data_IF_552785753006
#
_entry.id   IF_552785753006
#
_cell.length_a   1.000
_cell.length_b   1.000
_cell.length_c   1.000
_cell.angle_alpha   90.00
_cell.angle_beta   90.00
_cell.angle_gamma   90.00
#
_symmetry.space_group_name_H-M   'P 1'
#
loop_
_entity.id
_entity.type
_entity.pdbx_description
1 polymer ?
#
# COMPACT_ATOMS: atom_id res chain seq x y z
N UNK A 1 17.88 -12.69 -2.13
CA UNK A 1 16.37 -11.92 -2.14
C UNK A 1 17.06 -11.09 -2.28
N UNK A 2 17.52 -9.97 -1.81
CA UNK A 2 17.55 -8.45 -2.31
C UNK A 2 18.67 -7.94 -3.03
N UNK A 3 19.30 -9.21 -3.52
CA UNK A 3 20.79 -8.18 -3.98
C UNK A 3 20.24 -7.73 -5.63
N UNK A 4 19.12 -8.25 -6.32
CA UNK A 4 19.06 -7.88 -7.48
C UNK A 4 17.90 -6.34 -7.38
N UNK A 5 17.66 -6.44 -6.57
CA UNK A 5 16.73 -5.31 -5.89
C UNK A 5 17.99 -4.53 -5.74
N UNK A 6 18.26 -4.74 -4.95
CA UNK A 6 19.83 -3.38 -4.62
C UNK A 6 20.63 -3.15 -6.19
N UNK A 7 20.99 -4.39 -6.79
CA UNK A 7 21.29 -3.84 -8.13
C UNK A 7 20.61 -2.67 -8.97
N UNK A 8 19.53 -3.27 -9.63
CA UNK A 8 18.03 -2.25 -9.88
C UNK A 8 18.11 -1.24 -9.17
N UNK A 9 18.06 -1.02 -8.33
CA UNK A 9 18.07 0.63 -7.04
C UNK A 9 19.12 1.29 -6.92
N UNK A 10 20.52 0.70 -7.32
CA UNK A 10 21.59 1.96 -7.68
C UNK A 10 22.31 1.82 -9.18
N UNK A 11 21.52 1.39 -10.75
CA UNK A 11 21.26 1.57 -11.58
C UNK A 11 20.23 2.50 -11.78
N UNK A 12 18.58 2.81 -11.16
CA UNK A 12 18.05 3.61 -10.92
C UNK A 12 18.67 5.08 -9.95
N UNK A 13 19.01 4.81 -9.47
CA UNK A 13 20.08 6.00 -8.32
C UNK A 13 20.97 6.83 -9.35
N UNK A 14 21.60 5.69 -9.71
CA UNK A 14 22.70 6.73 -10.89
C UNK A 14 22.40 7.30 -11.90
N UNK A 15 20.75 7.16 -12.43
CA UNK A 15 20.28 8.09 -13.50
C UNK A 15 19.49 8.88 -12.92
N UNK A 16 19.96 9.71 -11.62
CA UNK A 16 19.50 10.60 -10.53
C UNK A 16 20.11 12.03 -10.98
N UNK A 17 19.10 13.13 -11.31
CA UNK A 17 18.51 13.69 -11.27
C UNK A 17 17.04 13.05 -12.13
N UNK A 18 15.96 12.38 -12.12
CA UNK A 18 15.43 11.59 -13.28
C UNK A 18 14.34 12.79 -13.96
N UNK A 19 14.59 12.57 -15.34
CA UNK A 19 13.65 13.70 -16.18
C UNK A 19 12.28 14.10 -15.71
N UNK A 20 11.80 15.04 -14.92
CA UNK A 20 10.83 15.67 -14.70
C UNK A 20 9.14 15.41 -15.42
N UNK A 21 9.56 15.21 -16.67
CA UNK A 21 8.59 15.01 -17.58
C UNK A 21 8.10 13.21 -17.43
N UNK A 22 9.18 12.55 -17.26
CA UNK A 22 9.35 11.41 -17.21
C UNK A 22 8.41 10.60 -16.02
N UNK A 23 9.19 11.45 -14.62
CA UNK A 23 8.79 11.21 -13.67
C UNK A 23 7.35 11.67 -13.45
N UNK A 24 6.90 12.78 -14.05
CA UNK A 24 5.16 12.93 -13.75
C UNK A 24 4.27 11.97 -14.91
N UNK A 25 5.15 11.43 -15.38
CA UNK A 25 4.43 10.39 -16.14
C UNK A 25 4.23 9.26 -15.83
N UNK A 26 4.98 8.28 -14.91
CA UNK A 26 4.93 7.34 -14.54
C UNK A 26 4.36 7.50 -13.12
N UNK A 27 4.23 8.70 -12.27
CA UNK A 27 3.78 8.81 -11.14
C UNK A 27 1.78 8.64 -11.68
N UNK A 28 1.65 9.56 -12.58
CA UNK A 28 -0.06 9.26 -13.02
C UNK A 28 -0.28 8.42 -13.55
N UNK A 29 0.44 7.42 -14.26
CA UNK A 29 0.43 5.88 -14.39
C UNK A 29 -0.06 5.05 -13.50
N UNK A 30 1.17 5.02 -12.64
CA UNK A 30 1.37 4.66 -11.22
C UNK A 30 0.01 4.50 -10.26
N UNK A 31 -0.47 5.86 -10.19
CA UNK A 31 -1.72 6.72 -9.57
C UNK A 31 -2.69 6.15 -9.27
N UNK A 32 -2.61 5.46 -11.24
CA UNK A 32 -4.41 5.07 -11.62
C UNK A 32 -4.55 3.62 -11.54
N UNK A 33 -3.23 2.92 -12.20
CA UNK A 33 -3.31 1.31 -11.53
C UNK A 33 -3.16 1.67 -10.14
N UNK A 34 -2.23 1.89 -9.03
CA UNK A 34 -2.43 1.26 -7.38
C UNK A 34 -3.72 1.53 -7.00
N UNK A 35 -4.16 3.09 -7.67
CA UNK A 35 -6.37 3.06 -7.09
C UNK A 35 -6.65 1.89 -7.37
N UNK A 36 -6.31 1.54 -8.64
CA UNK A 36 -7.85 1.01 -9.07
C UNK A 36 -7.31 -0.45 -8.75
N UNK A 37 -6.06 -1.17 -8.63
CA UNK A 37 -6.00 -2.69 -8.58
C UNK A 37 -6.23 -2.78 -6.65
N UNK A 38 -5.75 -1.50 -5.97
CA UNK A 38 -6.24 -1.71 -4.50
C UNK A 38 -7.17 -1.79 -3.73
N UNK A 39 -8.60 -0.97 -5.09
CA UNK A 39 -9.95 -1.09 -4.54
C UNK A 39 -10.56 -2.53 -5.58
N UNK A 40 -10.12 -2.66 -6.36
CA UNK A 40 -10.61 -4.05 -6.80
C UNK A 40 -10.04 -5.55 -5.96
N UNK A 41 -9.37 -5.33 -5.89
CA UNK A 41 -8.74 -6.62 -4.64
C UNK A 41 -9.81 -6.13 -3.27
N UNK A 42 -10.33 -5.52 -2.87
CA UNK A 42 -11.69 -5.07 -1.98
C UNK A 42 -13.19 -5.23 -2.90
N UNK A 43 -12.96 -5.48 -4.03
CA UNK A 43 -14.19 -5.84 -4.30
C UNK A 43 -15.04 -4.21 -4.90
N UNK A 44 -13.69 -3.50 -5.52
CA UNK A 44 -14.97 -2.24 -6.29
C UNK A 44 -14.94 -2.74 -7.38
N UNK A 45 -15.94 -2.36 -8.28
CA UNK A 45 -16.28 -3.40 -9.61
C UNK A 45 -16.27 -2.00 -10.83
N UNK A 46 -15.56 -0.97 -10.24
CA UNK A 46 -14.86 -0.37 -11.57
C UNK A 46 -14.02 -0.75 -12.40
N UNK A 47 -14.00 -0.50 -13.69
CA UNK A 47 -12.92 -0.85 -14.35
C UNK A 47 -11.52 -0.28 -14.55
N UNK A 48 -10.35 -0.27 -14.71
CA UNK A 48 -9.00 1.07 -14.81
C UNK A 48 -9.60 1.94 -15.98
N UNK A 49 -10.54 2.16 -17.06
CA UNK A 49 -10.88 3.32 -17.62
C UNK A 49 -11.83 3.77 -17.25
N UNK A 50 -12.68 3.56 -16.19
CA UNK A 50 -13.45 3.75 -15.12
C UNK A 50 -13.02 4.65 -14.15
N UNK A 51 -12.13 3.93 -13.45
CA UNK A 51 -10.98 4.47 -12.44
C UNK A 51 -10.42 5.76 -13.02
N UNK A 52 -9.91 5.83 -13.87
CA UNK A 52 -9.34 7.29 -14.66
C UNK A 52 -10.07 7.93 -15.00
N UNK A 53 -11.47 7.75 -15.58
CA UNK A 53 -12.40 8.74 -15.66
C UNK A 53 -13.26 9.14 -14.15
N UNK A 54 -13.26 8.40 -13.22
CA UNK A 54 -13.92 9.10 -12.02
C UNK A 54 -12.72 10.15 -11.24
N UNK A 55 -11.23 9.36 -11.67
CA UNK A 55 -10.10 10.70 -11.18
C UNK A 55 -9.98 12.02 -11.65
N UNK A 56 -10.47 11.98 -12.71
CA UNK A 56 -11.14 13.02 -13.76
C UNK A 56 -12.36 13.64 -13.11
N UNK A 57 -12.80 13.52 -12.43
CA UNK A 57 -14.26 14.24 -11.80
C UNK A 57 -15.16 13.52 -12.35
N UNK A 58 -15.45 12.53 -13.39
CA UNK A 58 -16.63 12.66 -14.02
C UNK A 58 -17.07 11.22 -13.21
N UNK A 59 -18.74 10.87 -12.97
CA UNK A 59 -19.11 9.94 -12.82
C UNK A 59 -19.80 9.13 -13.70
N UNK A 60 -19.68 8.19 -13.41
CA UNK A 60 -19.74 6.43 -14.21
C UNK A 60 -21.29 5.90 -13.61
N UNK A 61 -21.77 5.99 -14.77
CA UNK A 61 -23.42 5.20 -14.60
C UNK A 61 -23.33 3.46 -14.19
N UNK A 62 -24.37 3.44 -13.53
CA UNK A 62 -24.37 1.85 -12.90
C UNK A 62 -23.16 1.08 -12.10
N UNK A 63 -22.55 2.82 -11.24
CA UNK A 63 -21.74 2.17 -9.79
C UNK A 63 -22.17 3.33 -9.12
N UNK A 64 -21.95 2.46 -7.75
CA UNK A 64 -22.37 2.95 -6.61
C UNK A 64 -21.63 4.02 -6.13
N UNK A 65 -21.84 5.35 -5.58
CA UNK A 65 -21.66 6.66 -4.65
C UNK A 65 -20.52 5.93 -3.82
N UNK A 66 -20.46 4.85 -3.60
CA UNK A 66 -19.31 4.59 -2.64
C UNK A 66 -18.03 3.98 -3.44
N UNK A 67 -18.44 3.00 -4.50
CA UNK A 67 -17.29 2.97 -5.59
C UNK A 67 -16.75 3.98 -5.96
N UNK A 68 -17.08 5.21 -6.46
CA UNK A 68 -16.37 6.26 -6.54
C UNK A 68 -15.35 6.74 -5.39
N UNK A 69 -16.67 6.94 -4.29
CA UNK A 69 -15.33 7.69 -3.25
C UNK A 69 -14.35 6.63 -2.86
N UNK A 70 -14.88 5.67 -2.55
CA UNK A 70 -13.32 4.55 -2.66
C UNK A 70 -12.42 4.67 -3.50
N UNK A 71 -12.35 5.69 -4.80
CA UNK A 71 -11.21 5.45 -5.86
C UNK A 71 -10.79 7.36 -5.63
N UNK A 72 -11.53 8.17 -5.27
CA UNK A 72 -11.11 9.22 -4.91
C UNK A 72 -10.16 9.08 -3.78
N UNK A 73 -11.02 8.69 -2.60
CA UNK A 73 -10.08 8.50 -0.99
C UNK A 73 -9.24 7.81 -0.94
N UNK A 74 -9.05 6.54 -2.37
CA UNK A 74 -7.77 6.35 -1.83
C UNK A 74 -6.40 6.95 -2.97
N UNK A 75 -6.80 7.94 -3.76
CA UNK A 75 -5.68 9.03 -4.12
C UNK A 75 -5.86 9.98 -3.23
N UNK A 76 -6.48 10.57 -2.32
CA UNK A 76 -6.16 11.52 -1.72
C UNK A 76 -5.31 10.49 -0.58
N UNK A 77 -5.34 9.55 -0.64
CA UNK A 77 -4.51 8.77 0.47
C UNK A 77 -3.05 8.92 0.00
N UNK A 78 -3.34 8.03 -1.52
CA UNK A 78 -1.82 8.58 -1.83
C UNK A 78 -1.13 9.49 -2.03
N UNK A 79 -1.96 11.04 -2.40
CA UNK A 79 -1.28 12.46 -2.17
C UNK A 79 -0.67 12.74 -0.56
N UNK A 80 -1.20 12.26 0.28
CA UNK A 80 -1.14 12.36 1.73
C UNK A 80 0.01 11.75 2.31
N UNK A 81 0.55 10.50 1.62
CA UNK A 81 1.52 9.48 2.12
C UNK A 81 2.71 9.81 1.28
N UNK A 82 2.65 10.63 0.23
CA UNK A 82 3.80 10.96 -0.72
C UNK A 82 4.25 12.80 -0.43
N UNK A 83 2.88 13.39 0.59
CA UNK A 83 3.34 14.93 1.09
C UNK A 83 4.53 13.98 2.62
N UNK A 84 4.27 12.84 3.22
CA UNK A 84 5.01 12.30 4.20
C UNK A 84 6.26 12.29 4.03
N UNK A 85 6.50 11.52 3.25
CA UNK A 85 7.71 11.01 2.16
C UNK A 85 8.55 12.39 2.04
N UNK A 86 7.92 13.37 1.59
CA UNK A 86 8.90 14.76 0.60
C UNK A 86 8.72 15.56 2.25
N UNK A 87 8.53 15.29 3.31
CA UNK A 87 8.80 15.95 4.60
C UNK A 87 9.67 15.27 5.54
N UNK A 88 9.98 14.21 5.22
CA UNK A 88 10.75 13.11 5.98
C UNK A 88 9.99 13.33 7.26
N UNK A 89 8.51 12.44 7.41
CA UNK A 89 7.86 12.66 8.30
C UNK A 89 7.77 11.32 8.97
N UNK A 90 8.36 11.42 10.18
CA UNK A 90 8.50 9.54 11.00
C UNK A 90 6.94 9.12 11.22
N UNK A 91 6.70 7.91 10.31
CA UNK A 91 5.66 7.10 10.92
C UNK A 91 5.42 7.00 12.11
N UNK A 92 3.95 7.21 12.36
CA UNK A 92 3.28 7.11 13.49
C UNK A 92 1.98 6.92 13.54
N UNK A 93 1.41 6.15 14.80
CA UNK A 93 0.12 5.52 14.79
C UNK A 93 -0.98 6.92 14.21
N UNK A 94 -0.70 8.05 14.89
CA UNK A 94 -1.64 8.98 14.25
C UNK A 94 -1.27 9.47 12.79
N UNK A 95 -0.81 8.95 11.91
CA UNK A 95 -0.63 8.80 10.54
C UNK A 95 -1.05 7.76 10.02
N UNK A 96 -0.95 6.51 10.57
CA UNK A 96 -1.68 5.31 10.03
C UNK A 96 -3.37 5.46 10.33
N UNK A 97 -3.74 6.40 11.46
CA UNK A 97 -4.67 6.78 11.62
C UNK A 97 -5.40 7.93 10.74
N UNK A 98 -4.63 8.53 10.13
CA UNK A 98 -5.48 9.71 9.10
C UNK A 98 -4.96 9.29 7.49
N UNK A 99 -4.40 8.22 7.54
CA UNK A 99 -4.19 7.89 6.38
C UNK A 99 -6.07 6.59 5.96
N UNK A 100 -5.90 6.42 6.92
CA UNK A 100 -7.08 5.28 7.01
C UNK A 100 -8.62 6.27 6.99
N UNK A 101 -8.30 7.37 7.99
CA UNK A 101 -9.52 8.36 7.73
C UNK A 101 -9.71 8.65 6.14
N UNK A 102 -9.18 8.87 5.51
CA UNK A 102 -8.43 9.14 4.12
C UNK A 102 -9.69 8.28 3.26
N UNK A 103 -9.15 6.95 3.69
CA UNK A 103 -9.52 5.83 2.88
C UNK A 103 -11.16 6.15 3.28
N UNK A 104 -11.85 5.87 4.39
CA UNK A 104 -13.13 6.01 4.68
C UNK A 104 -13.62 7.25 4.45
N UNK A 105 -13.33 8.61 4.37
CA UNK A 105 -14.40 9.75 4.44
C UNK A 105 -15.37 10.00 3.04
N UNK A 106 -16.42 10.20 4.19
CA UNK A 106 -18.09 10.35 3.48
C UNK A 106 -18.26 8.62 3.30
N UNK A 107 -17.76 7.61 3.46
CA UNK A 107 -17.96 6.68 3.42
C UNK A 107 -18.74 6.27 4.71
N UNK A 108 -17.81 5.95 5.65
CA UNK A 108 -18.15 6.06 7.03
C UNK A 108 -17.38 6.78 7.98
N UNK A 109 -17.64 8.10 8.33
CA UNK A 109 -16.97 9.27 8.68
C UNK A 109 -16.77 8.74 10.30
N UNK A 110 -17.67 8.25 10.62
CA UNK A 110 -17.74 7.46 12.19
C UNK A 110 -16.85 6.65 12.49
N UNK A 111 -16.42 5.55 11.64
CA UNK A 111 -15.71 5.11 11.81
C UNK A 111 -13.84 5.17 11.23
N UNK A 112 -13.89 6.10 10.17
CA UNK A 112 -12.38 6.94 9.76
C UNK A 112 -11.99 7.02 10.52
N UNK A 113 -10.63 6.41 11.01
CA UNK A 113 -9.45 6.69 11.54
C UNK A 113 -9.68 6.15 13.34
N UNK A 114 -10.92 5.36 13.51
CA UNK A 114 -11.27 5.26 15.02
C UNK A 114 -10.93 3.45 14.91
N UNK A 115 -9.99 3.29 15.78
CA UNK A 115 -10.34 1.16 16.39
C UNK A 115 -11.45 1.55 16.55
N UNK A 116 -11.91 -0.26 15.72
CA UNK A 116 -13.18 -1.04 16.32
C UNK A 116 -13.34 -1.19 18.00
N UNK A 117 -14.39 -1.21 18.20
CA UNK A 117 -14.97 -1.45 19.61
C UNK A 117 -15.27 -2.78 19.42
N UNK A 118 -15.48 -3.69 18.49
CA UNK A 118 -16.16 -5.11 18.42
C UNK A 118 -15.13 -6.07 17.61
N UNK A 119 -15.43 -7.22 17.84
CA UNK A 119 -14.49 -8.17 17.54
C UNK A 119 -15.20 -8.34 15.89
N UNK A 120 -14.04 -8.65 14.63
CA UNK A 120 -14.49 -9.10 13.42
C UNK A 120 -14.16 -10.28 13.11
N UNK A 121 -14.35 -10.76 12.37
CA UNK A 121 -13.78 -11.85 11.27
C UNK A 121 -13.59 -11.56 10.06
N UNK A 122 -12.07 -12.01 9.14
CA UNK A 122 -11.74 -11.70 8.15
C UNK A 122 -12.74 -12.43 6.89
N UNK A 123 -13.33 -12.07 6.15
CA UNK A 123 -13.64 -12.80 5.06
C UNK A 123 -12.85 -13.87 4.18
N UNK A 124 -13.05 -15.24 4.22
CA UNK A 124 -12.10 -15.86 3.77
C UNK A 124 -10.91 -16.21 4.13
N UNK A 125 -10.58 -16.00 5.52
CA UNK A 125 -9.16 -16.29 6.08
C UNK A 125 -9.92 -17.17 7.36
N UNK A 126 -8.48 -17.75 7.24
CA UNK A 126 -8.43 -18.65 8.67
C UNK A 126 -7.79 -17.73 9.96
N UNK A 127 -7.30 -17.04 10.05
CA UNK A 127 -6.78 -16.27 10.96
C UNK A 127 -8.01 -15.36 11.53
N UNK A 128 -7.72 -15.52 12.69
CA UNK A 128 -8.52 -14.60 13.47
C UNK A 128 -7.70 -13.23 14.40
N UNK A 129 -8.79 -12.35 13.76
CA UNK A 129 -7.71 -10.84 14.32
C UNK A 129 -8.08 -11.16 15.86
N UNK A 130 -6.60 -10.24 16.74
CA UNK A 130 -7.19 -9.89 17.90
C UNK A 130 -8.23 -9.07 18.68
N UNK A 131 -8.35 -9.28 20.04
CA UNK A 131 -9.83 -8.61 21.05
C UNK A 131 -9.85 -7.31 20.42
N UNK A 132 -10.61 -6.55 20.60
CA UNK A 132 -10.90 -5.02 20.20
C UNK A 132 -10.48 -4.65 21.39
N UNK A 133 -10.27 -5.33 22.87
CA UNK A 133 -9.78 -4.20 23.93
C UNK A 133 -8.22 -4.47 23.50
N UNK A 134 -7.39 -5.44 23.29
CA UNK A 134 -5.92 -5.42 22.87
C UNK A 134 -5.40 -4.87 21.72
N UNK A 135 -6.29 -3.92 20.84
CA UNK A 135 -5.65 -3.53 19.55
C UNK A 135 -4.47 -2.02 20.30
N UNK A 136 -4.90 -1.51 21.51
CA UNK A 136 -4.46 -0.16 21.77
C UNK A 136 -2.88 -0.88 21.65
N UNK A 137 -2.72 -2.06 22.56
CA UNK A 137 -1.27 -2.81 22.74
C UNK A 137 -0.91 -3.17 21.79
N UNK A 138 -1.58 -4.12 20.99
CA UNK A 138 -0.98 -4.30 19.63
C UNK A 138 -0.56 -3.79 18.57
N UNK A 139 -1.15 -2.16 18.59
CA UNK A 139 -0.67 -1.12 17.68
C UNK A 139 0.58 -0.79 18.35
N UNK A 140 0.52 -0.29 19.70
CA UNK A 140 2.05 0.06 20.63
C UNK A 140 2.97 -0.52 20.17
N UNK A 141 2.68 -2.22 20.21
CA UNK A 141 3.52 -2.91 19.86
C UNK A 141 4.11 -3.11 18.25
N UNK A 142 3.20 -2.82 17.20
CA UNK A 142 3.50 -2.53 16.09
C UNK A 142 4.81 -1.26 15.94
N UNK A 143 4.53 -0.59 16.61
CA UNK A 143 5.02 0.45 16.71
C UNK A 143 6.96 0.66 17.44
N UNK A 144 6.86 -0.20 18.58
CA UNK A 144 7.42 -0.11 19.10
C UNK A 144 8.78 -0.98 18.37
N UNK A 145 8.01 -2.47 17.75
CA UNK A 145 8.92 -3.25 16.81
C UNK A 145 9.83 -1.82 15.77
N UNK A 146 8.53 -1.67 14.47
CA UNK A 146 8.91 -0.52 13.72
C UNK A 146 10.38 0.25 14.08
N UNK A 147 10.30 0.76 15.26
CA UNK A 147 11.44 1.82 15.56
C UNK A 147 12.59 1.21 16.14
N UNK A 148 12.55 -0.29 16.16
CA UNK A 148 13.48 -0.40 16.96
C UNK A 148 13.69 -2.13 16.07
N UNK A 149 13.57 -3.05 15.80
CA UNK A 149 13.88 -4.26 15.54
C UNK A 149 13.99 -4.33 13.98
N UNK A 150 12.88 -3.58 13.64
CA UNK A 150 11.93 -3.58 12.46
C UNK A 150 13.21 -2.21 11.59
N UNK A 151 13.58 -1.60 12.21
CA UNK A 151 15.06 -0.44 11.69
C UNK A 151 16.50 -0.77 10.93
N UNK A 152 16.44 -2.35 11.43
CA UNK A 152 17.80 -3.14 11.28
C UNK A 152 17.44 -4.16 9.94
N UNK A 153 16.29 -4.27 9.42
CA UNK A 153 16.07 -4.97 8.63
C UNK A 153 16.33 -4.20 6.95
N UNK A 154 16.21 -4.77 6.19
CA UNK A 154 16.12 -4.46 4.55
C UNK A 154 15.19 -3.78 4.12
N UNK A 155 15.13 -2.64 3.87
CA UNK A 155 13.83 -1.36 3.57
C UNK A 155 12.74 -2.37 3.26
N UNK A 156 12.85 -2.79 2.36
CA UNK A 156 11.76 -3.98 1.35
C UNK A 156 11.09 -4.62 2.28
N UNK A 157 11.99 -5.61 3.07
CA UNK A 157 11.64 -6.24 3.56
C UNK A 157 11.01 -5.81 4.89
N UNK A 158 11.37 -4.86 5.74
CA UNK A 158 10.31 -3.98 6.75
C UNK A 158 9.08 -3.26 6.12
N UNK A 159 8.82 -2.61 4.89
CA UNK A 159 7.99 -2.72 4.22
C UNK A 159 6.70 -3.84 4.19
N UNK A 160 7.26 -4.77 3.52
CA UNK A 160 6.24 -6.04 3.79
C UNK A 160 5.70 -6.53 4.90
N UNK A 161 6.49 -6.24 5.76
CA UNK A 161 6.77 -6.55 7.38
C UNK A 161 5.84 -5.76 7.87
N UNK A 162 5.87 -4.67 7.57
CA UNK A 162 5.06 -3.18 8.71
C UNK A 162 3.31 -3.77 8.26
N UNK A 163 3.15 -3.76 6.69
CA UNK A 163 1.80 -3.99 5.90
C UNK A 163 1.12 -4.93 6.58
N UNK A 164 1.83 -6.72 6.04
CA UNK A 164 1.14 -7.47 6.94
C UNK A 164 1.23 -7.86 8.30
N UNK A 165 2.10 -7.18 8.95
CA UNK A 165 1.93 -7.14 10.32
C UNK A 165 0.63 -6.20 10.78
N UNK A 166 0.38 -4.79 10.34
CA UNK A 166 -0.86 -4.12 10.96
C UNK A 166 -1.99 -4.79 9.94
N UNK A 167 -2.14 -5.12 8.75
CA UNK A 167 -3.31 -6.12 7.98
C UNK A 167 -3.82 -7.11 9.21
N UNK A 168 -2.89 -8.03 9.64
CA UNK A 168 -3.16 -8.82 10.58
C UNK A 168 -3.78 -8.22 11.96
N UNK A 169 -3.30 -7.14 12.75
CA UNK A 169 -3.82 -6.48 13.98
C UNK A 169 -5.20 -6.22 13.49
N UNK A 170 -6.20 -5.90 12.02
CA UNK A 170 -6.63 -5.69 11.83
C UNK A 170 -7.62 -4.38 12.65
N UNK A 171 -6.85 -3.39 13.38
CA UNK A 171 -7.15 -2.54 13.81
C UNK A 171 -9.06 -1.58 13.69
N UNK A 172 -9.23 -1.91 12.20
CA UNK A 172 -10.65 -0.92 11.82
C UNK A 172 -11.69 -2.04 11.23
N UNK A 173 -12.77 -1.40 11.31
CA UNK A 173 -14.22 -2.20 10.75
C UNK A 173 -13.75 -2.57 9.55
N UNK A 174 -13.19 -1.54 8.76
CA UNK A 174 -12.99 -1.90 6.86
C UNK A 174 -11.84 -0.90 6.63
N UNK A 175 -11.25 -0.89 5.21
CA UNK A 175 -10.47 -0.13 4.78
C UNK A 175 -9.15 -0.53 5.18
N UNK A 176 -8.44 -1.60 6.70
CA UNK A 176 -7.75 -1.97 6.30
C UNK A 176 -6.53 -2.83 5.59
N UNK A 177 -7.09 -3.48 4.44
CA UNK A 177 -6.39 -3.85 3.06
C UNK A 177 -5.83 -2.81 2.67
N UNK A 178 -6.53 -1.68 2.52
CA UNK A 178 -6.35 -0.40 1.85
C UNK A 178 -5.08 -0.10 1.95
N UNK A 179 -5.03 0.41 3.38
CA UNK A 179 -4.50 1.47 4.41
C UNK A 179 -3.13 0.50 4.29
N UNK A 180 -2.89 -0.89 4.79
CA UNK A 180 -1.85 -1.75 4.80
C UNK A 180 -0.99 -1.39 3.52
N UNK A 181 -2.10 -1.16 2.34
CA UNK A 181 -0.71 -1.45 0.76
C UNK A 181 -0.44 0.07 0.69
N UNK A 182 -1.10 1.05 1.48
CA UNK A 182 -0.33 2.21 1.46
C UNK A 182 0.72 2.31 2.38
N UNK A 183 0.85 1.51 3.20
CA UNK A 183 1.85 1.94 4.36
C UNK A 183 2.95 0.97 3.87
N UNK A 184 2.87 0.08 2.87
CA UNK A 184 3.87 -0.74 1.87
C UNK A 184 4.85 0.61 1.11
N UNK A 185 3.51 0.68 0.42
CA UNK A 185 4.10 1.97 -0.69
C UNK A 185 4.81 3.56 0.41
N UNK A 186 4.54 3.57 1.40
CA UNK A 186 5.02 4.46 2.07
C UNK A 186 6.44 4.40 2.92
N UNK A 187 6.66 3.01 3.37
CA UNK A 187 7.75 2.57 3.09
C UNK A 187 8.34 2.75 2.13
N UNK A 188 8.58 2.19 1.23
CA UNK A 188 9.45 1.59 -0.12
C UNK A 188 9.55 3.29 -0.54
N UNK A 189 9.01 4.01 -0.27
CA UNK A 189 9.14 5.56 -1.12
C UNK A 189 9.89 6.25 0.27
N UNK A 190 10.25 6.27 1.40
CA UNK A 190 10.89 6.51 2.65
C UNK A 190 12.33 6.23 2.24
N UNK A 191 12.75 5.00 1.04
CA UNK A 191 13.87 4.60 1.16
C UNK A 191 14.05 4.78 -0.74
N UNK A 192 13.61 5.35 -1.07
CA UNK A 192 13.90 6.04 -2.41
C UNK A 192 13.29 4.93 -3.63
N UNK A 193 12.48 4.09 -3.25
CA UNK A 193 11.90 2.70 -4.31
C UNK A 193 11.01 3.60 -4.63
N UNK A 194 10.39 2.85 -5.96
CA UNK A 194 8.91 3.63 -6.45
C UNK A 194 8.05 2.76 -5.79
N UNK A 195 6.38 3.06 -5.74
CA UNK A 195 5.63 2.37 -5.29
C UNK A 195 5.56 1.15 -6.14
N UNK A 196 4.99 -0.07 -5.51
CA UNK A 196 4.42 -1.18 -5.93
C UNK A 196 2.59 -1.28 -6.45
N UNK A 197 2.31 -1.76 -7.27
CA UNK A 197 0.89 -2.32 -7.47
C UNK A 197 0.86 -3.43 -7.44
N UNK A 198 0.21 -4.21 -6.35
CA UNK A 198 -0.38 -5.70 -6.05
C UNK A 198 -1.11 -6.12 -6.72
N UNK A 199 -1.49 -6.41 -7.88
CA UNK A 199 -2.13 -6.40 -8.44
C UNK A 199 -3.45 -7.47 -8.35
N UNK A 200 -4.65 -7.24 -8.74
CA UNK A 200 -5.95 -7.68 -8.80
C UNK A 200 -5.82 -9.65 -8.86
N UNK A 201 -5.28 -9.59 -10.23
CA UNK A 201 -5.05 -11.12 -10.72
C UNK A 201 -4.19 -11.72 -9.28
N UNK A 202 -3.53 -11.41 -8.79
CA UNK A 202 -2.53 -11.41 -7.26
C UNK A 202 -3.40 -11.94 -6.03
N UNK A 203 -4.87 -11.70 -5.98
CA UNK A 203 -5.56 -10.82 -4.75
C UNK A 203 -5.69 -13.00 -4.00
N UNK A 204 -5.82 -14.28 -4.85
CA UNK A 204 -5.57 -15.42 -3.72
C UNK A 204 -3.99 -15.28 -3.24
N UNK A 205 -3.36 -15.35 -4.06
CA UNK A 205 -2.04 -15.74 -3.45
C UNK A 205 -1.20 -14.47 -2.66
N UNK A 206 -2.02 -13.13 -2.63
CA UNK A 206 -1.82 -12.05 -1.60
C UNK A 206 -2.48 -12.18 -0.31
N UNK A 207 -3.54 -12.94 -0.41
CA UNK A 207 -4.71 -13.21 0.65
C UNK A 207 -3.78 -14.13 1.78
N UNK A 208 -3.35 -15.39 0.32
CA UNK A 208 -2.97 -16.62 1.37
C UNK A 208 -1.64 -16.43 2.15
N UNK A 209 -0.98 -15.99 1.54
CA UNK A 209 0.54 -15.30 1.96
C UNK A 209 0.08 -14.46 3.38
N UNK A 210 -1.01 -13.78 3.34
CA UNK A 210 -0.83 -12.93 4.76
C UNK A 210 -1.82 -13.63 5.63
N UNK A 211 -2.43 -14.81 5.29
CA UNK A 211 -3.03 -15.59 5.92
C UNK A 211 -2.19 -16.29 6.87
N UNK A 212 -1.31 -16.81 6.08
CA UNK A 212 0.12 -18.12 6.28
C UNK A 212 0.71 -16.82 7.28
N UNK A 213 1.05 -16.08 7.06
CA UNK A 213 1.59 -14.68 7.52
C UNK A 213 1.14 -14.66 9.36
N UNK A 214 0.13 -14.54 8.90
CA UNK A 214 -0.66 -14.18 10.62
C UNK A 214 -0.75 -15.62 11.62
N UNK A 215 -1.08 -16.77 10.82
CA UNK A 215 -0.70 -17.84 11.44
C UNK A 215 0.34 -18.28 12.16
N UNK A 216 0.96 -18.66 11.65
CA UNK A 216 2.52 -19.10 11.47
C UNK A 216 3.75 -18.22 12.36
N UNK A 217 3.81 -17.13 11.92
CA UNK A 217 4.91 -16.28 11.63
C UNK A 217 5.60 -16.06 10.85
N UNK A 218 5.57 -17.20 9.79
CA UNK A 218 6.25 -17.20 8.46
C UNK A 218 5.59 -15.79 7.23
N UNK A 219 6.55 -14.65 7.04
CA UNK A 219 5.92 -13.97 6.22
C UNK A 219 6.60 -13.99 5.11
N UNK A 220 7.26 -14.91 5.10
CA UNK A 220 8.39 -15.37 3.58
C UNK A 220 7.42 -15.45 2.01
N UNK A 221 6.40 -15.47 1.91
CA UNK A 221 5.56 -15.45 1.06
C UNK A 221 4.97 -14.23 0.64
N UNK A 222 4.92 -13.34 1.17
CA UNK A 222 4.51 -11.94 1.55
C UNK A 222 5.51 -11.36 1.19
N UNK A 223 6.56 -11.46 1.26
CA UNK A 223 7.82 -10.56 1.24
C UNK A 223 8.28 -11.13 -0.51
N UNK A 224 8.33 -12.13 -0.45
CA UNK A 224 8.34 -12.91 -1.94
C UNK A 224 7.80 -12.14 -3.21
N UNK A 225 6.39 -12.06 -2.78
CA UNK A 225 5.53 -11.68 -3.36
C UNK A 225 5.91 -9.99 -3.59
N UNK A 226 6.12 -9.15 -2.50
CA UNK A 226 6.38 -7.55 -2.97
C UNK A 226 7.90 -7.18 -3.31
N UNK A 227 8.64 -8.58 -3.44
CA UNK A 227 9.85 -8.63 -4.07
C UNK A 227 9.76 -9.12 -5.44
N UNK A 228 8.72 -9.78 -6.06
CA UNK A 228 8.39 -9.87 -7.24
C UNK A 228 8.26 -8.33 -7.86
N UNK A 229 7.04 -8.33 -7.52
CA UNK A 229 6.40 -6.72 -8.13
C UNK A 229 6.91 -5.59 -7.54
N UNK A 230 8.27 -4.85 -7.34
CA UNK A 230 8.93 -4.29 -6.76
C UNK A 230 10.05 -4.45 -8.08
N UNK A 231 10.97 -5.25 -8.05
CA UNK A 231 11.39 -5.75 -9.70
C UNK A 231 10.73 -5.35 -10.59
N UNK A 232 9.74 -5.55 -11.02
CA UNK A 232 8.68 -5.71 -12.12
C UNK A 232 9.04 -4.01 -11.92
N UNK A 233 8.64 -3.00 -11.24
CA UNK A 233 8.14 -1.40 -11.56
C UNK A 233 9.79 -1.35 -11.36
N UNK A 234 11.05 -1.72 -10.55
CA UNK A 234 11.98 -0.79 -11.06
C UNK A 234 12.67 -0.99 -12.49
N UNK A 235 12.62 -2.46 -13.38
CA UNK A 235 12.62 -2.80 -14.44
C UNK A 235 11.91 -2.06 -15.50
N UNK A 236 10.46 -1.89 -14.99
CA UNK A 236 9.75 -0.75 -15.74
C UNK A 236 10.29 0.74 -15.91
N UNK A 237 10.63 1.46 -14.70
CA UNK A 237 11.28 2.89 -14.74
C UNK A 237 12.99 3.20 -15.42
N UNK A 238 13.59 1.43 -15.25
CA UNK A 238 15.02 1.51 -15.99
C UNK A 238 14.28 1.83 -17.37
N UNK A 239 13.47 0.59 -18.13
CA UNK A 239 13.72 0.89 -19.47
C UNK A 239 13.19 1.84 -20.20
N UNK A 240 11.76 2.75 -18.82
CA UNK A 240 11.70 4.08 -19.56
C UNK A 240 13.09 5.00 -19.53
N UNK A 241 13.65 4.77 -19.33
CA UNK A 241 15.01 6.10 -18.66
C UNK A 241 15.85 5.78 -19.72
N UNK A 242 16.23 4.49 -20.09
CA UNK A 242 17.13 4.16 -21.35
C UNK A 242 16.62 4.00 -22.80
N UNK A 243 15.24 4.46 -22.81
CA UNK A 243 14.63 4.80 -24.29
C UNK A 243 14.74 6.02 -24.36
N UNK A 244 14.36 6.94 -23.01
CA UNK A 244 15.03 8.17 -23.27
C UNK A 244 16.31 8.94 -23.63
N UNK A 245 16.94 8.52 -23.84
CA UNK A 245 18.36 8.64 -23.92
C UNK A 245 18.89 8.89 -25.67
N UNK A 246 19.51 10.50 -26.26
CA UNK A 246 19.25 9.94 -27.86
C UNK A 246 20.71 8.96 -27.90
N UNK A 247 20.70 8.14 -28.52
CA UNK A 247 21.85 7.26 -29.18
C UNK A 247 22.88 8.41 -30.38
#
# INVERSE_FOLDING_TARGET
>A
MFTDIDAKKKLLDSKRPLPVHTVKSLREHLLIEWTYHSNAIEGNTLTLAETKVVLEGITVGGKTLREHLEVINHREAIVYIEEIVKKSEPLSEWQIRNIHRLVLSKIDDENAGVYRKENVRIAGAKHIPPNFYELAGEMQGLMAWYENPGSSLHPVERAALLSSKFVNIHPFIDGNGRTSRLLLNLELMEYGYPPIVIRKESRFQYYEALDKAARTGDHSDFIALVVAELSHELDAYIKLLDNGEPS
#
